data_IF_622089828658
#
_entry.id   IF_622089828658
#
_cell.length_a   1.000
_cell.length_b   1.000
_cell.length_c   1.000
_cell.angle_alpha   90.00
_cell.angle_beta   90.00
_cell.angle_gamma   90.00
#
_symmetry.space_group_name_H-M   'P 1'
#
loop_
_entity.id
_entity.type
_entity.pdbx_description
1 polymer ?
#
# COMPACT_ATOMS: atom_id res chain seq x y z
N UNK A 1 2.90 -9.27 -21.53
CA UNK A 1 3.24 -9.06 -20.01
C UNK A 1 2.63 -7.95 -19.51
N UNK A 2 2.16 -7.92 -18.67
CA UNK A 2 2.26 -6.64 -18.34
C UNK A 2 3.35 -5.86 -17.12
N UNK A 3 4.28 -5.01 -17.03
CA UNK A 3 5.31 -4.74 -16.23
C UNK A 3 4.37 -3.64 -14.99
N UNK A 4 4.58 -4.37 -13.46
CA UNK A 4 4.49 -3.80 -12.66
C UNK A 4 5.11 -3.54 -11.72
N UNK A 5 5.23 -1.82 -11.61
CA UNK A 5 6.83 -1.44 -10.66
C UNK A 5 6.14 -1.70 -8.96
N UNK A 6 6.66 -1.84 -8.17
CA UNK A 6 6.68 -1.91 -6.89
C UNK A 6 7.98 -1.40 -6.35
N UNK A 7 8.27 -0.53 -4.70
CA UNK A 7 9.20 -0.05 -4.08
C UNK A 7 9.28 -1.54 -3.38
N UNK A 8 10.84 -1.34 -3.66
CA UNK A 8 11.85 -2.76 -2.48
C UNK A 8 12.77 -3.04 -3.71
N UNK A 9 13.27 -4.62 -2.65
CA UNK A 9 13.99 -5.04 -3.62
C UNK A 9 13.02 -6.76 -4.25
N UNK A 10 12.97 -7.47 -5.05
CA UNK A 10 12.53 -8.74 -4.95
C UNK A 10 12.20 -9.53 -3.96
N UNK A 11 11.03 -10.19 -3.92
CA UNK A 11 10.40 -10.26 -2.58
C UNK A 11 10.12 -9.60 -1.33
N UNK A 12 9.67 -8.70 -2.02
CA UNK A 12 8.90 -7.57 -0.88
C UNK A 12 7.82 -8.35 -0.98
N UNK A 13 6.85 -7.83 0.41
CA UNK A 13 5.98 -7.79 0.08
C UNK A 13 4.29 -7.31 -0.61
N UNK A 14 5.33 -5.57 -1.54
CA UNK A 14 4.49 -5.45 -2.44
C UNK A 14 4.13 -6.01 -3.45
N UNK A 15 5.49 -6.83 -3.90
CA UNK A 15 5.78 -7.89 -5.17
C UNK A 15 5.10 -9.37 -4.75
N UNK A 16 4.61 -9.70 -3.77
CA UNK A 16 3.60 -10.88 -3.04
C UNK A 16 2.52 -10.23 -3.44
N UNK A 17 2.20 -8.70 -3.07
CA UNK A 17 0.83 -8.38 -3.38
C UNK A 17 0.34 -8.71 -4.71
N UNK A 18 1.63 -8.07 -5.46
CA UNK A 18 1.06 -8.10 -7.27
C UNK A 18 0.83 -9.29 -7.77
N UNK A 19 1.51 -10.67 -7.30
CA UNK A 19 1.55 -11.96 -7.73
C UNK A 19 0.28 -12.02 -7.31
N UNK A 20 -0.38 -11.98 -6.16
CA UNK A 20 -1.54 -12.84 -5.42
C UNK A 20 -2.78 -11.58 -6.65
N UNK A 21 -2.86 -10.17 -6.80
CA UNK A 21 -3.84 -10.40 -7.43
C UNK A 21 -4.07 -10.44 -8.89
N UNK A 22 -2.53 -10.39 -9.47
CA UNK A 22 -2.52 -10.45 -11.03
C UNK A 22 -2.78 -11.47 -11.58
N UNK A 23 -1.86 -12.75 -10.67
CA UNK A 23 -1.06 -13.75 -11.01
C UNK A 23 0.08 -13.92 -11.85
N UNK A 24 0.50 -15.30 -12.16
CA UNK A 24 1.70 -15.34 -12.71
C UNK A 24 2.34 -14.56 -14.00
N UNK A 25 1.29 -14.13 -14.64
CA UNK A 25 1.41 -13.99 -16.27
C UNK A 25 1.69 -12.15 -16.21
N UNK A 26 2.71 -11.69 -15.11
CA UNK A 26 3.36 -10.52 -14.91
C UNK A 26 4.48 -10.35 -14.90
N UNK A 27 5.78 -9.35 -15.03
CA UNK A 27 6.63 -9.00 -14.71
C UNK A 27 6.64 -8.03 -13.79
N UNK A 28 7.63 -8.17 -13.19
CA UNK A 28 7.34 -7.44 -11.95
C UNK A 28 8.87 -6.66 -11.76
N UNK A 29 8.79 -5.14 -11.48
CA UNK A 29 10.34 -4.39 -11.44
C UNK A 29 10.23 -3.52 -10.32
N UNK A 30 11.25 -3.86 -9.60
CA UNK A 30 11.68 -3.23 -8.36
C UNK A 30 11.89 -1.89 -8.31
N UNK A 31 11.83 -1.00 -7.90
CA UNK A 31 11.91 0.61 -7.93
C UNK A 31 12.77 0.87 -6.45
N UNK A 32 13.68 1.66 -6.28
CA UNK A 32 14.20 1.99 -5.06
C UNK A 32 13.18 3.54 -4.28
N UNK A 33 12.27 3.66 -5.05
CA UNK A 33 11.69 4.57 -4.21
C UNK A 33 10.22 4.59 -4.53
N UNK A 34 8.95 5.23 -3.64
CA UNK A 34 7.34 5.24 -4.37
C UNK A 34 7.52 6.09 -5.51
N UNK A 35 8.59 6.91 -5.62
CA UNK A 35 8.60 8.15 -6.65
C UNK A 35 8.85 7.48 -7.73
N UNK A 36 10.01 6.65 -7.71
CA UNK A 36 10.39 5.99 -8.82
C UNK A 36 9.47 4.84 -9.22
N UNK A 37 8.80 3.95 -8.86
CA UNK A 37 7.10 3.51 -8.99
C UNK A 37 6.29 4.60 -9.83
N UNK A 38 5.90 6.20 -8.98
CA UNK A 38 5.25 6.71 -10.08
C UNK A 38 6.10 7.37 -10.91
N UNK A 39 6.95 7.81 -11.49
CA UNK A 39 7.63 8.23 -12.72
C UNK A 39 7.55 6.99 -13.44
N UNK A 40 7.97 5.86 -13.19
CA UNK A 40 7.95 4.90 -14.36
C UNK A 40 6.66 4.54 -14.93
N UNK A 41 5.45 5.10 -14.06
CA UNK A 41 4.10 4.80 -14.67
C UNK A 41 3.59 6.12 -15.47
N UNK A 42 4.34 7.49 -14.68
CA UNK A 42 3.92 8.55 -15.62
C UNK A 42 4.26 9.17 -16.82
N UNK A 43 5.81 8.51 -17.20
CA UNK A 43 6.56 8.10 -18.27
C UNK A 43 5.72 6.84 -19.01
N UNK A 44 5.13 5.93 -18.83
CA UNK A 44 4.83 4.98 -19.45
C UNK A 44 6.39 3.67 -19.38
N UNK A 45 6.94 3.53 -18.56
CA UNK A 45 7.84 2.46 -18.76
C UNK A 45 7.43 1.25 -17.78
N UNK A 46 5.91 1.79 -16.85
CA UNK A 46 6.02 0.73 -16.33
C UNK A 46 4.14 0.70 -16.42
N UNK A 47 3.15 0.02 -17.02
CA UNK A 47 1.63 -0.63 -17.26
C UNK A 47 1.43 -0.28 -16.08
N UNK A 48 1.71 -0.96 -14.89
CA UNK A 48 0.79 -0.30 -13.40
C UNK A 48 2.19 -0.20 -12.64
N UNK A 49 1.71 0.92 -11.48
CA UNK A 49 2.62 0.97 -10.05
C UNK A 49 1.40 -0.18 -8.62
N UNK A 50 2.56 -0.72 -7.94
CA UNK A 50 1.54 -1.53 -6.87
C UNK A 50 2.11 -0.58 -5.61
N UNK A 51 1.11 0.43 -4.97
CA UNK A 51 1.90 0.80 -3.83
C UNK A 51 0.71 0.90 -2.59
N UNK A 52 1.55 0.71 -1.70
CA UNK A 52 0.58 0.41 -0.30
C UNK A 52 0.12 1.83 0.21
N UNK A 53 -1.18 1.90 0.79
CA UNK A 53 -2.00 3.11 0.73
C UNK A 53 -1.47 3.55 2.83
N UNK A 54 -2.22 2.02 3.34
CA UNK A 54 -1.97 1.84 4.54
C UNK A 54 -2.09 0.28 5.29
N UNK A 55 -1.61 0.11 6.29
CA UNK A 55 -1.62 -0.80 7.26
C UNK A 55 -2.70 -1.14 8.03
N UNK A 56 -3.02 -2.12 8.74
CA UNK A 56 -4.44 -2.35 9.72
C UNK A 56 -3.43 -1.95 11.00
N UNK A 57 -1.88 -2.05 11.23
CA UNK A 57 -1.40 -1.67 12.54
C UNK A 57 -0.99 -0.81 12.66
N UNK A 58 -0.14 -0.54 11.55
CA UNK A 58 1.20 0.61 11.42
C UNK A 58 0.39 2.26 10.78
N UNK A 59 -0.97 1.86 9.96
CA UNK A 59 -1.73 3.05 9.74
C UNK A 59 -1.10 3.70 8.76
N UNK A 60 -1.55 5.04 8.55
CA UNK A 60 -1.28 5.52 7.27
C UNK A 60 0.30 5.65 5.92
N UNK A 61 0.69 4.96 4.89
CA UNK A 61 1.34 5.53 4.11
C UNK A 61 1.70 6.71 3.73
N UNK A 62 1.99 8.05 4.52
CA UNK A 62 1.92 9.15 4.21
C UNK A 62 2.15 9.57 3.12
N UNK A 63 3.73 9.36 2.46
CA UNK A 63 4.13 9.71 1.29
C UNK A 63 3.49 9.25 0.13
N UNK A 64 2.79 8.19 0.32
CA UNK A 64 1.78 8.07 -1.14
C UNK A 64 0.58 8.78 -1.62
N UNK A 65 -0.16 9.20 -0.70
CA UNK A 65 -1.04 10.25 -0.46
C UNK A 65 -0.38 11.53 -1.11
N UNK A 66 0.38 12.04 -0.62
CA UNK A 66 1.20 13.20 -1.00
C UNK A 66 1.56 12.97 -2.92
N UNK A 67 2.40 11.90 -3.01
CA UNK A 67 2.65 11.51 -4.57
C UNK A 67 1.12 11.51 -5.28
N UNK A 68 0.37 11.01 -4.80
CA UNK A 68 -1.31 10.75 -5.55
C UNK A 68 -1.43 12.36 -5.53
N UNK A 69 -1.51 13.29 -5.22
CA UNK A 69 -1.84 14.13 -5.21
C UNK A 69 -1.03 15.08 -6.78
N UNK A 70 0.70 14.56 -6.13
CA UNK A 70 1.14 15.74 -7.46
C UNK A 70 1.31 14.76 -8.83
N UNK A 71 0.91 13.47 -8.45
CA UNK A 71 1.28 12.94 -9.77
C UNK A 71 -0.01 12.70 -10.80
N UNK A 72 0.39 12.83 -12.15
CA UNK A 72 -0.44 12.67 -13.04
C UNK A 72 -0.97 11.01 -13.62
N UNK A 73 -1.13 10.01 -12.21
CA UNK A 73 -1.64 9.10 -12.02
C UNK A 73 -3.55 8.78 -11.91
N UNK A 74 -3.79 7.50 -11.63
CA UNK A 74 -5.28 7.46 -11.82
C UNK A 74 -5.23 5.62 -11.15
N UNK A 75 -5.88 5.92 -9.70
CA UNK A 75 -6.50 4.66 -9.11
C UNK A 75 -7.21 3.57 -10.31
N UNK A 76 -6.89 2.66 -10.18
CA UNK A 76 -7.67 1.49 -11.17
C UNK A 76 -8.10 0.51 -10.26
N UNK A 77 -7.20 0.41 -9.41
CA UNK A 77 -7.75 -1.33 -8.55
C UNK A 77 -7.54 -0.88 -6.91
N UNK A 78 -7.92 -1.66 -6.08
CA UNK A 78 -6.76 -2.02 -4.51
C UNK A 78 -6.89 -3.38 -4.15
N UNK A 79 -6.15 -3.78 -3.13
CA UNK A 79 -6.04 -4.93 -2.86
C UNK A 79 -5.57 -5.17 -1.20
N UNK A 80 -6.21 -5.64 -0.47
CA UNK A 80 -6.40 -5.87 0.71
C UNK A 80 -5.22 -7.41 0.98
N UNK A 81 -3.85 -7.08 1.09
CA UNK A 81 -3.29 -8.11 1.43
C UNK A 81 -2.64 -8.30 2.86
N UNK A 82 -2.69 -9.78 3.31
CA UNK A 82 -2.27 -10.08 4.69
C UNK A 82 -0.79 -10.32 4.26
N UNK A 83 -0.18 -9.06 5.58
CA UNK A 83 1.38 -9.90 5.82
C UNK A 83 1.26 -10.59 6.92
N UNK A 84 2.06 -12.01 6.12
CA UNK A 84 2.28 -12.78 6.90
C UNK A 84 4.17 -13.19 7.44
N UNK A 85 4.43 -12.47 8.25
CA UNK A 85 5.88 -12.47 8.55
C UNK A 85 6.36 -14.24 8.54
N UNK A 86 7.76 -14.71 8.35
CA UNK A 86 8.09 -15.80 8.38
C UNK A 86 9.80 -15.67 8.91
N UNK A 87 10.24 -16.47 9.63
CA UNK A 87 11.71 -16.78 10.14
C UNK A 87 12.19 -17.60 8.99
N UNK A 88 13.11 -16.73 7.80
CA UNK A 88 13.73 -17.40 6.89
C UNK A 88 15.05 -17.49 7.42
N UNK A 89 16.10 -18.77 7.35
CA UNK A 89 17.32 -19.00 7.64
C UNK A 89 17.52 -20.02 6.32
N UNK A 90 19.26 -20.38 6.31
CA UNK A 90 19.46 -21.19 5.58
C UNK A 90 19.32 -22.51 5.91
N UNK A 91 19.12 -23.55 4.61
CA UNK A 91 19.00 -24.24 4.21
C UNK A 91 18.76 -25.11 5.43
N UNK A 92 20.28 -25.49 6.01
CA UNK A 92 20.71 -26.29 7.14
C UNK A 92 20.43 -25.89 8.66
N UNK A 93 20.64 -24.63 8.45
CA UNK A 93 19.97 -24.27 9.91
C UNK A 93 18.58 -24.16 10.66
N UNK A 94 19.08 -24.65 12.15
CA UNK A 94 17.84 -24.88 13.17
C UNK A 94 18.14 -23.67 13.79
N UNK A 95 16.87 -23.52 14.58
CA UNK A 95 16.37 -22.21 15.56
C UNK A 95 17.32 -22.48 16.27
N UNK A 96 18.13 -23.19 17.06
CA UNK A 96 19.28 -23.08 18.01
C UNK A 96 20.36 -22.62 17.48
N UNK A 97 20.60 -22.30 16.39
CA UNK A 97 22.09 -21.59 15.83
C UNK A 97 21.74 -19.84 15.53
N UNK A 98 20.67 -19.95 15.85
CA UNK A 98 20.40 -18.37 15.31
C UNK A 98 21.14 -17.42 16.53
N UNK A 99 21.76 -16.65 16.02
CA UNK A 99 22.35 -15.52 17.17
C UNK A 99 21.94 -13.80 16.90
N UNK A 100 21.74 -13.91 15.03
CA UNK A 100 20.70 -12.61 14.55
C UNK A 100 20.42 -12.71 13.92
N UNK A 101 18.67 -11.99 14.41
CA UNK A 101 17.54 -11.94 12.92
C UNK A 101 17.22 -10.82 12.87
N UNK A 102 17.53 -10.51 11.50
CA UNK A 102 17.31 -8.93 10.84
C UNK A 102 15.79 -8.83 10.19
N UNK A 103 15.57 -7.80 10.29
CA UNK A 103 13.93 -7.10 9.79
C UNK A 103 14.22 -5.90 9.84
N UNK A 104 13.33 -5.40 8.84
CA UNK A 104 12.70 -3.95 8.93
C UNK A 104 12.30 -3.63 10.31
N UNK A 105 12.50 -2.30 11.19
CA UNK A 105 12.38 -2.35 12.44
C UNK A 105 10.84 -2.75 12.90
N UNK A 106 9.99 -2.44 11.67
CA UNK A 106 8.62 -2.56 12.33
C UNK A 106 8.25 -4.16 12.25
N UNK A 107 8.67 -4.38 11.05
CA UNK A 107 8.28 -5.88 11.31
C UNK A 107 8.75 -6.88 12.79
N UNK A 108 10.22 -6.48 13.20
CA UNK A 108 10.69 -6.77 14.37
C UNK A 108 9.92 -6.68 15.39
N UNK A 109 9.53 -5.14 15.27
CA UNK A 109 8.37 -5.10 16.65
C UNK A 109 6.44 -5.66 16.65
N UNK A 110 6.60 -6.21 15.38
CA UNK A 110 5.40 -7.11 14.54
C UNK A 110 5.72 -8.36 15.16
N UNK A 111 6.81 -8.72 15.27
CA UNK A 111 7.39 -10.48 16.02
C UNK A 111 8.18 -9.76 17.43
N UNK A 112 7.75 -9.25 17.87
CA UNK A 112 8.74 -9.23 19.32
C UNK A 112 8.61 -10.16 20.42
N UNK A 113 7.41 -10.96 20.38
CA UNK A 113 7.06 -11.98 21.66
C UNK A 113 7.89 -13.58 20.90
N UNK A 114 7.93 -13.64 19.40
CA UNK A 114 8.89 -14.63 18.98
C UNK A 114 9.75 -14.56 19.07
N UNK A 115 10.78 -13.27 18.62
CA UNK A 115 11.87 -12.98 18.84
C UNK A 115 12.30 -13.60 20.42
N UNK A 116 11.55 -12.97 21.52
CA UNK A 116 11.67 -12.68 23.07
C UNK A 116 12.14 -14.30 23.31
N UNK A 117 11.41 -15.48 22.70
CA UNK A 117 11.26 -16.69 22.89
C UNK A 117 12.71 -17.65 22.56
N UNK A 118 13.41 -17.07 21.74
CA UNK A 118 14.34 -17.14 21.22
C UNK A 118 15.69 -16.39 22.03
N UNK A 119 15.98 -17.12 23.12
CA UNK A 119 16.62 -16.56 24.39
C UNK A 119 18.08 -16.31 24.15
N UNK A 120 18.26 -16.60 22.92
CA UNK A 120 20.25 -16.26 22.40
C UNK A 120 20.01 -15.65 21.29
N UNK A 121 18.88 -14.89 20.01
CA UNK A 121 19.05 -13.80 19.43
C UNK A 121 18.96 -12.99 19.29
N UNK A 122 19.51 -11.67 18.75
CA UNK A 122 19.49 -10.62 18.56
C UNK A 122 18.60 -9.93 17.64
N UNK A 123 17.42 -9.00 18.02
CA UNK A 123 16.88 -8.63 16.56
C UNK A 123 17.93 -7.22 15.87
N UNK A 124 18.19 -7.54 14.62
CA UNK A 124 18.85 -6.52 13.99
C UNK A 124 18.56 -5.80 12.89
N UNK A 125 18.12 -4.21 13.20
CA UNK A 125 17.55 -3.79 12.39
C UNK A 125 18.29 -3.65 10.79
N UNK A 126 17.52 -3.66 9.69
CA UNK A 126 18.18 -3.29 8.48
C UNK A 126 17.10 -2.51 7.50
N UNK A 127 16.92 -2.18 6.51
CA UNK A 127 16.65 -1.24 5.99
C UNK A 127 15.03 -1.42 5.41
N UNK A 128 14.83 -3.26 4.81
CA UNK A 128 13.72 -3.83 4.53
C UNK A 128 13.65 -4.85 4.76
N UNK A 129 12.53 -5.72 4.61
CA UNK A 129 12.36 -7.32 5.18
C UNK A 129 12.87 -8.33 4.09
N UNK A 130 12.79 -7.84 2.64
CA UNK A 130 13.20 -8.61 1.61
C UNK A 130 15.15 -8.49 1.24
N UNK A 131 15.43 -7.35 1.99
CA UNK A 131 16.19 -6.83 1.91
C UNK A 131 17.28 -7.97 3.08
N UNK A 132 16.81 -8.11 3.77
CA UNK A 132 17.12 -8.77 5.32
C UNK A 132 17.81 -10.21 4.59
N UNK A 133 16.42 -11.02 3.67
CA UNK A 133 16.65 -11.94 3.74
C UNK A 133 17.80 -12.33 2.79
N UNK A 134 17.98 -11.22 1.25
CA UNK A 134 19.10 -11.12 0.30
C UNK A 134 20.02 -11.34 1.65
N UNK A 135 20.35 -10.20 2.46
CA UNK A 135 21.73 -10.20 3.09
C UNK A 135 22.20 -11.53 3.59
N UNK A 136 20.98 -12.40 4.58
CA UNK A 136 20.95 -13.74 4.94
C UNK A 136 21.69 -14.93 4.07
N UNK A 137 20.98 -14.75 3.19
CA UNK A 137 21.07 -15.55 2.06
C UNK A 137 22.74 -15.69 1.09
N UNK A 138 23.01 -14.21 0.88
CA UNK A 138 24.44 -14.23 0.76
C UNK A 138 25.67 -14.08 1.58
N UNK A 139 25.39 -14.11 2.99
CA UNK A 139 25.73 -14.22 4.08
C UNK A 139 26.79 -15.46 4.13
N UNK A 140 25.82 -16.62 3.74
CA UNK A 140 25.94 -18.22 4.33
C UNK A 140 25.86 -18.71 5.43
N UNK A 141 25.68 -17.54 6.58
CA UNK A 141 25.96 -17.91 7.86
C UNK A 141 24.15 -18.62 8.27
N UNK A 142 25.22 -19.70 9.24
CA UNK A 142 23.70 -20.36 9.27
C UNK A 142 23.09 -19.64 10.97
N UNK A 143 23.82 -18.75 11.45
CA UNK A 143 23.75 -18.30 12.74
C UNK A 143 22.78 -16.95 12.44
N UNK A 144 22.53 -16.36 10.91
CA UNK A 144 21.57 -15.99 11.08
C UNK A 144 20.36 -16.22 10.37
N UNK A 145 19.59 -15.20 10.61
CA UNK A 145 17.74 -15.16 10.45
C UNK A 145 17.00 -14.09 9.73
N UNK A 146 16.61 -14.25 8.88
CA UNK A 146 15.52 -12.72 8.55
C UNK A 146 14.22 -13.52 8.59
N UNK A 147 13.57 -11.97 9.17
CA UNK A 147 11.91 -12.29 9.01
C UNK A 147 11.44 -11.19 7.62
N UNK A 148 11.29 -12.01 6.96
CA UNK A 148 10.29 -11.55 5.55
C UNK A 148 8.82 -12.27 5.54
N UNK A 149 8.67 -11.90 3.98
CA UNK A 149 7.16 -12.82 3.41
C UNK A 149 7.91 -14.01 2.57
N UNK A 150 7.30 -15.28 2.74
CA UNK A 150 7.61 -16.61 2.05
C UNK A 150 8.44 -16.32 0.71
N UNK A 151 7.58 -15.44 0.09
CA UNK A 151 8.36 -14.91 -1.32
C UNK A 151 9.51 -14.67 -1.66
N UNK A 152 10.28 -13.81 -0.39
CA UNK A 152 11.72 -13.84 -0.37
C UNK A 152 12.66 -14.96 -0.16
N UNK A 153 11.88 -15.50 0.76
CA UNK A 153 12.50 -17.56 0.54
C UNK A 153 12.69 -17.77 -0.78
N UNK A 154 11.53 -18.13 -1.23
CA UNK A 154 11.42 -18.62 -2.64
C UNK A 154 12.71 -17.79 -3.81
N UNK A 155 12.35 -16.46 -3.90
CA UNK A 155 13.24 -15.80 -4.39
C UNK A 155 15.12 -15.76 -4.16
N UNK A 156 15.59 -16.07 -2.63
CA UNK A 156 16.62 -16.17 -2.78
C UNK A 156 17.48 -17.06 -1.84
N UNK A 157 16.22 -18.80 -2.43
CA UNK A 157 16.69 -20.02 -1.66
C UNK A 157 17.12 -20.19 -0.56
N UNK A 158 16.15 -19.58 0.58
CA UNK A 158 16.53 -20.02 1.57
C UNK A 158 14.78 -20.81 2.24
N UNK A 159 15.32 -21.43 2.91
CA UNK A 159 14.74 -22.09 3.75
C UNK A 159 13.36 -21.44 4.57
N UNK A 160 12.06 -21.51 4.64
CA UNK A 160 10.87 -20.74 5.79
C UNK A 160 11.32 -22.05 7.16
N UNK A 161 11.83 -21.73 7.86
CA UNK A 161 11.94 -22.51 8.87
C UNK A 161 10.70 -22.22 9.99
N UNK A 162 10.09 -20.92 10.15
CA UNK A 162 9.07 -21.08 10.99
C UNK A 162 8.20 -20.03 10.06
N UNK A 163 6.70 -20.56 9.89
CA UNK A 163 5.82 -19.53 9.64
C UNK A 163 4.92 -18.94 10.03
N UNK A 164 4.61 -17.48 9.98
CA UNK A 164 3.35 -16.87 11.23
C UNK A 164 3.82 -16.27 12.06
N UNK A 165 4.97 -15.92 12.31
CA UNK A 165 6.15 -15.47 13.38
C UNK A 165 5.07 -13.99 14.42
N UNK A 166 4.88 -13.12 13.60
CA UNK A 166 4.08 -11.96 14.02
C UNK A 166 2.92 -12.03 14.99
N UNK A 167 3.08 -11.36 15.72
CA UNK A 167 2.65 -10.97 17.06
C UNK A 167 0.69 -10.89 17.10
N UNK A 168 0.02 -10.51 15.81
CA UNK A 168 -0.96 -10.06 15.35
C UNK A 168 -1.38 -10.83 14.16
N UNK A 169 -1.98 -11.54 14.01
CA UNK A 169 -2.62 -12.72 12.63
C UNK A 169 -3.48 -11.32 11.84
N UNK A 170 -4.11 -10.26 12.34
CA UNK A 170 -5.15 -9.13 11.38
C UNK A 170 -3.70 -8.40 10.90
N UNK A 171 -2.71 -8.65 10.07
CA UNK A 171 -1.79 -7.49 9.83
C UNK A 171 -2.73 -7.52 8.10
N UNK A 172 -2.79 -6.58 7.90
CA UNK A 172 -3.13 -6.15 6.14
C UNK A 172 -2.77 -5.06 5.87
N UNK A 173 -1.83 -5.13 4.74
CA UNK A 173 -1.96 -4.02 3.95
C UNK A 173 -2.62 -3.51 2.49
N UNK A 174 -3.10 -2.51 2.64
CA UNK A 174 -3.98 -2.15 1.57
C UNK A 174 -3.11 -1.23 0.15
N UNK A 175 -3.04 -2.20 -0.72
CA UNK A 175 -2.72 -1.43 -1.74
C UNK A 175 -3.17 -0.88 -2.58
N UNK A 176 -2.56 -0.02 -3.63
CA UNK A 176 -3.24 0.43 -4.66
C UNK A 176 -2.88 0.08 -6.23
N UNK A 177 -3.71 0.09 -7.21
CA UNK A 177 -3.10 -0.10 -8.11
C UNK A 177 -3.18 1.28 -8.98
N UNK A 178 -2.33 1.96 -9.38
CA UNK A 178 -2.09 2.89 -10.09
C UNK A 178 -1.52 2.67 -12.07
N UNK A 179 -2.41 3.73 -12.50
CA UNK A 179 -1.85 3.77 -14.19
C UNK A 179 -1.34 4.99 -14.49
N UNK A 180 -0.81 5.85 -15.43
CA UNK A 180 -0.91 6.81 -16.09
C UNK A 180 -2.07 7.09 -16.92
N UNK A 181 -2.87 8.28 -15.96
CA UNK A 181 -3.77 9.09 -15.80
C UNK A 181 -4.11 9.98 -17.31
N UNK A 182 -3.72 9.36 -18.87
CA UNK A 182 -3.46 9.82 -19.69
C UNK A 182 -5.60 9.10 -20.65
N UNK A 183 -6.17 9.54 -19.71
CA UNK A 183 -8.06 8.39 -19.77
C UNK A 183 -9.18 9.07 -20.00
N UNK A 184 -9.56 9.19 -21.65
CA UNK A 184 -10.57 9.24 -21.59
C UNK A 184 -11.55 9.12 -20.86
N UNK A 185 -13.17 10.00 -20.45
CA UNK A 185 -14.25 9.83 -20.02
C UNK A 185 -14.55 8.26 -20.01
N UNK A 186 -14.83 7.72 -21.11
CA UNK A 186 -15.15 6.78 -21.42
C UNK A 186 -14.18 5.44 -21.16
N UNK A 187 -13.04 5.66 -21.03
CA UNK A 187 -11.78 4.73 -20.69
C UNK A 187 -12.02 4.45 -19.48
N UNK A 188 -11.93 5.79 -18.71
CA UNK A 188 -12.39 5.77 -17.17
C UNK A 188 -14.08 4.99 -16.52
N UNK A 189 -14.84 5.39 -17.45
CA UNK A 189 -15.78 4.44 -16.92
C UNK A 189 -15.97 2.68 -17.34
N UNK A 190 -15.42 2.25 -18.46
CA UNK A 190 -15.09 1.25 -18.43
C UNK A 190 -13.85 0.60 -17.02
N UNK A 191 -13.06 1.28 -16.72
CA UNK A 191 -12.17 0.58 -15.88
C UNK A 191 -13.22 0.60 -14.18
N UNK A 192 -14.23 1.97 -14.27
CA UNK A 192 -14.90 1.70 -12.66
C UNK A 192 -16.43 0.39 -13.67
N UNK A 193 -16.23 -0.12 -14.51
CA UNK A 193 -17.17 -1.20 -14.55
C UNK A 193 -17.53 -2.43 -13.36
N UNK A 194 -18.41 -2.13 -12.75
CA UNK A 194 -18.70 -3.62 -11.92
C UNK A 194 -19.30 -2.96 -10.55
N UNK A 195 -19.77 -3.68 -9.74
CA UNK A 195 -20.39 -3.76 -8.74
C UNK A 195 -19.60 -3.13 -7.81
N UNK A 196 -20.24 -2.58 -6.47
CA UNK A 196 -19.68 -1.94 -5.12
C UNK A 196 -18.52 -1.33 -5.50
N UNK A 197 -18.48 -0.26 -6.52
CA UNK A 197 -17.34 1.09 -6.78
C UNK A 197 -17.22 1.97 -5.55
N UNK A 198 -15.94 2.46 -5.26
CA UNK A 198 -15.33 2.88 -4.45
C UNK A 198 -14.33 4.13 -5.35
N UNK A 199 -14.58 5.15 -4.70
CA UNK A 199 -14.22 6.33 -5.09
C UNK A 199 -13.18 7.09 -3.94
N UNK A 200 -11.71 7.55 -4.85
CA UNK A 200 -10.94 8.09 -4.04
C UNK A 200 -10.77 9.73 -4.57
N UNK A 201 -11.14 10.39 -3.46
CA UNK A 201 -10.63 12.06 -3.73
C UNK A 201 -9.59 12.55 -2.88
N UNK A 202 -9.53 14.03 -3.32
CA UNK A 202 -8.34 15.02 -2.37
C UNK A 202 -9.02 16.05 -2.54
N UNK A 203 -8.67 17.06 -1.61
CA UNK A 203 -9.50 18.16 -1.49
C UNK A 203 -8.92 19.21 -0.68
N UNK A 204 -8.94 20.36 -1.10
CA UNK A 204 -8.64 21.47 -0.23
C UNK A 204 -9.26 22.95 0.71
N UNK A 205 -9.57 22.94 2.05
CA UNK A 205 -10.40 23.63 2.56
C UNK A 205 -9.96 25.16 3.08
N UNK A 206 -10.78 25.99 2.38
CA UNK A 206 -10.41 27.54 4.03
C UNK A 206 -10.66 27.21 4.98
N UNK A 207 -9.53 27.79 6.04
CA UNK A 207 -9.60 27.01 7.48
C UNK A 207 -10.85 28.15 7.91
N UNK A 208 -11.93 27.99 8.14
CA UNK A 208 -12.77 28.67 8.87
C UNK A 208 -13.45 27.94 9.70
N UNK A 209 -14.32 28.14 10.60
CA UNK A 209 -15.07 27.14 11.20
C UNK A 209 -16.14 26.24 10.44
N UNK A 210 -16.23 24.92 10.63
CA UNK A 210 -17.58 24.53 10.32
C UNK A 210 -17.23 23.82 8.81
N UNK A 211 -16.17 24.51 8.04
CA UNK A 211 -15.66 23.96 6.52
C UNK A 211 -16.03 22.70 6.35
N UNK A 212 -14.91 21.99 7.09
CA UNK A 212 -15.54 20.05 7.15
C UNK A 212 -16.61 19.24 7.45
N UNK A 213 -17.37 19.98 8.35
CA UNK A 213 -18.78 19.67 8.34
C UNK A 213 -19.42 19.66 7.53
N UNK A 214 -19.42 20.98 6.36
CA UNK A 214 -19.85 21.53 5.34
C UNK A 214 -20.03 20.28 4.26
N UNK A 215 -18.61 20.12 4.34
CA UNK A 215 -18.50 19.23 2.92
C UNK A 215 -18.67 17.58 3.27
N UNK A 216 -18.46 16.89 4.63
CA UNK A 216 -19.14 16.08 5.19
C UNK A 216 -20.39 15.78 4.23
N UNK A 217 -21.34 16.83 5.20
CA UNK A 217 -22.71 16.82 5.35
C UNK A 217 -23.51 16.52 3.71
N UNK A 218 -22.34 16.92 2.51
CA UNK A 218 -22.52 16.62 1.07
C UNK A 218 -23.08 15.11 0.55
N UNK A 219 -21.87 14.36 1.23
CA UNK A 219 -22.40 13.12 1.10
C UNK A 219 -23.43 12.34 1.87
N UNK A 220 -23.47 12.67 3.29
CA UNK A 220 -24.32 12.31 4.18
C UNK A 220 -25.77 12.59 3.65
N UNK A 221 -26.34 13.95 2.93
CA UNK A 221 -27.30 14.30 2.74
C UNK A 221 -27.99 13.16 1.52
N UNK A 222 -26.80 12.83 1.09
CA UNK A 222 -27.08 11.78 -0.17
C UNK A 222 -26.64 10.27 0.05
N UNK A 223 -27.07 10.10 1.47
CA UNK A 223 -26.54 8.57 1.77
C UNK A 223 -25.52 7.53 1.31
N UNK A 224 -24.59 8.64 0.90
CA UNK A 224 -22.99 8.19 0.55
C UNK A 224 -22.35 7.79 1.62
N UNK A 225 -21.78 6.05 1.69
CA UNK A 225 -21.04 5.94 2.51
C UNK A 225 -19.41 6.55 2.75
N UNK A 226 -18.80 7.41 3.63
CA UNK A 226 -17.47 7.43 3.95
C UNK A 226 -16.65 6.24 4.07
N UNK A 227 -15.90 5.47 3.85
CA UNK A 227 -15.71 4.34 3.66
C UNK A 227 -13.71 4.83 4.55
N UNK A 228 -13.05 5.72 4.33
CA UNK A 228 -11.93 6.47 4.97
C UNK A 228 -12.10 8.29 4.76
N UNK A 229 -11.16 9.03 5.97
CA UNK A 229 -10.56 10.48 5.89
C UNK A 229 -9.75 10.14 6.59
N UNK A 230 -8.41 10.69 5.95
CA UNK A 230 -7.47 11.68 6.20
C UNK A 230 -6.81 12.43 6.09
N UNK A 231 -6.23 13.49 6.90
CA UNK A 231 -5.78 14.86 6.58
C UNK A 231 -4.52 15.12 6.58
N UNK A 232 -3.30 15.60 5.93
CA UNK A 232 -2.49 16.14 5.40
C UNK A 232 -2.37 17.54 5.48
N UNK A 233 -1.31 18.01 6.27
CA UNK A 233 -0.85 19.57 5.78
C UNK A 233 -0.61 19.81 4.15
N UNK A 234 -0.79 20.75 4.18
CA UNK A 234 -0.39 21.28 2.88
C UNK A 234 0.62 22.15 2.83
N UNK A 235 1.96 21.09 2.36
CA UNK A 235 2.99 21.65 1.72
C UNK A 235 3.14 23.33 1.44
N UNK A 236 3.72 23.96 2.23
CA UNK A 236 3.80 25.26 1.92
C UNK A 236 2.68 26.37 2.57
N UNK A 237 1.99 25.88 3.08
CA UNK A 237 0.68 26.53 3.40
C UNK A 237 0.51 25.84 5.27
N UNK A 238 0.85 26.88 5.93
CA UNK A 238 1.06 26.43 7.39
C UNK A 238 -0.40 26.47 7.52
N UNK A 239 -1.23 25.54 8.53
CA UNK A 239 -2.19 25.65 9.02
C UNK A 239 -2.88 25.18 8.19
N UNK A 240 -2.95 24.95 6.96
CA UNK A 240 -3.95 24.11 5.93
C UNK A 240 -3.44 22.90 5.87
N UNK A 241 -4.93 22.01 5.02
CA UNK A 241 -4.90 20.30 5.24
C UNK A 241 -5.47 20.30 3.82
N UNK A 242 -4.88 19.00 3.21
CA UNK A 242 -5.76 18.39 2.10
C UNK A 242 -6.64 17.42 3.11
N UNK A 243 -7.66 17.13 2.63
CA UNK A 243 -8.56 16.16 2.95
C UNK A 243 -8.66 14.69 1.49
N UNK A 244 -8.14 13.38 2.28
CA UNK A 244 -8.20 12.27 1.26
C UNK A 244 -9.57 11.42 1.86
N UNK A 245 -10.54 11.64 0.68
CA UNK A 245 -11.88 10.62 1.17
C UNK A 245 -12.01 9.49 0.34
N UNK A 246 -11.99 8.13 1.09
CA UNK A 246 -12.91 7.54 0.17
C UNK A 246 -14.32 7.05 0.29
N UNK A 247 -15.03 6.98 -0.60
CA UNK A 247 -16.63 7.30 -0.68
C UNK A 247 -17.11 5.41 -1.72
N UNK A 248 -17.95 5.12 -1.23
CA UNK A 248 -18.90 4.35 -2.13
C UNK A 248 -19.57 4.43 -2.88
N UNK A 249 -19.22 4.40 -4.16
CA UNK A 249 -20.15 4.73 -5.84
C UNK A 249 -18.48 5.18 -6.25
N UNK A 250 -19.80 5.66 -7.50
CA UNK A 250 -19.11 6.12 -8.33
C UNK A 250 -18.59 7.65 -8.57
N UNK A 251 -17.85 8.40 -9.34
CA UNK A 251 -17.80 9.72 -9.53
C UNK A 251 -18.21 10.05 -10.66
N UNK A 252 -18.17 9.21 -11.79
CA UNK A 252 -18.56 9.29 -13.33
C UNK A 252 -20.06 9.46 -13.37
N UNK A 253 -21.14 9.07 -12.42
CA UNK A 253 -22.26 9.28 -12.43
C UNK A 253 -23.31 9.70 -11.23
N UNK A 254 -24.61 9.30 -11.36
CA UNK A 254 -25.52 8.75 -9.86
C UNK A 254 -25.20 10.27 -9.14
N UNK A 255 -25.57 9.80 -8.08
CA UNK A 255 -25.68 10.74 -6.19
C UNK A 255 -23.72 10.96 -6.42
N UNK A 256 -22.92 10.06 -6.85
CA UNK A 256 -21.25 10.57 -6.45
C UNK A 256 -20.92 11.56 -7.40
N UNK A 257 -21.38 11.78 -8.46
CA UNK A 257 -20.93 13.02 -9.65
C UNK A 257 -21.51 14.34 -9.22
N UNK A 258 -23.26 14.37 -8.42
CA UNK A 258 -23.66 15.10 -7.67
C UNK A 258 -23.02 16.00 -6.83
N UNK A 259 -22.68 14.73 -5.69
CA UNK A 259 -21.62 15.02 -4.20
C UNK A 259 -20.07 15.98 -5.08
N UNK A 260 -19.94 15.37 -5.80
CA UNK A 260 -18.62 15.77 -6.14
C UNK A 260 -18.71 17.55 -6.96
N UNK A 261 -19.77 17.32 -8.11
CA UNK A 261 -19.85 18.94 -8.20
C UNK A 261 -20.19 19.83 -7.20
N UNK A 262 -20.83 19.65 -6.32
CA UNK A 262 -21.52 20.88 -5.04
C UNK A 262 -20.09 20.81 -4.51
N UNK A 263 -19.17 20.01 -3.54
CA UNK A 263 -18.34 19.85 -3.20
C UNK A 263 -16.57 20.91 -4.00
N UNK A 264 -17.09 20.52 -5.43
CA UNK A 264 -15.99 22.04 -6.62
C UNK A 264 -16.49 23.24 -6.14
N UNK A 265 -17.92 23.47 -5.72
CA UNK A 265 -18.32 24.84 -5.06
C UNK A 265 -17.50 25.48 -3.79
N UNK A 266 -17.40 24.62 -2.94
CA UNK A 266 -16.94 24.97 -1.62
C UNK A 266 -15.57 24.31 -1.16
N UNK A 267 -15.15 24.28 -2.14
CA UNK A 267 -13.66 23.79 -2.27
C UNK A 267 -12.82 24.43 -2.78
N UNK A 268 -10.95 25.03 -2.25
CA UNK A 268 -10.18 25.80 -2.70
C UNK A 268 -10.03 24.87 -4.02
N UNK A 269 -9.55 23.26 -3.67
CA UNK A 269 -9.23 22.67 -4.82
C UNK A 269 -9.80 21.57 -4.06
N UNK A 270 -9.91 20.29 -5.25
CA UNK A 270 -10.44 19.45 -5.69
C UNK A 270 -9.99 18.31 -6.65
N UNK A 271 -9.42 16.97 -6.18
CA UNK A 271 -9.60 16.07 -7.34
C UNK A 271 -9.65 14.34 -7.14
N UNK A 272 -10.16 13.66 -8.13
CA UNK A 272 -10.73 12.63 -7.86
C UNK A 272 -9.27 11.93 -8.83
N UNK A 273 -8.90 11.08 -7.64
CA UNK A 273 -7.66 10.02 -7.95
C UNK A 273 -8.17 8.41 -8.38
N UNK A 274 -9.56 8.39 -8.26
CA UNK A 274 -9.86 7.05 -9.48
C UNK A 274 -10.87 6.55 -8.35
N UNK A 275 -11.87 5.83 -9.35
CA UNK A 275 -12.88 5.36 -8.95
C UNK A 275 -12.89 3.63 -9.99
N UNK A 276 -12.78 3.00 -8.86
CA UNK A 276 -12.76 1.83 -9.08
C UNK A 276 -13.37 0.17 -7.85
N UNK A 277 -13.97 -1.08 -8.29
CA UNK A 277 -13.58 -1.77 -7.23
C UNK A 277 -13.34 -1.99 -6.03
N UNK A 278 -14.00 -2.13 -5.47
CA UNK A 278 -13.90 -1.57 -3.58
C UNK A 278 -13.44 -3.31 -3.30
N UNK A 279 -12.26 -3.86 -2.61
CA UNK A 279 -11.64 -5.10 -2.28
C UNK A 279 -12.76 -5.43 -1.41
N UNK A 280 -12.98 -6.86 -1.87
CA UNK A 280 -14.04 -7.32 -0.83
C UNK A 280 -13.26 -7.69 0.09
N UNK A 281 -13.56 -7.58 1.38
CA UNK A 281 -12.59 -8.10 2.71
C UNK A 281 -12.38 -9.45 2.33
N UNK A 282 -10.97 -9.82 2.54
CA UNK A 282 -10.16 -10.68 2.47
C UNK A 282 -10.89 -11.44 4.06
N UNK A 283 -11.81 -12.74 4.19
CA UNK A 283 -11.70 -13.89 4.93
C UNK A 283 -10.70 -14.46 6.03
#
# INVERSE_FOLDING_TARGET
>A
MKNIGFQGVRGAYSESAAFEFFGGDIETCPCESFEGVFDGVESGALDIGIIPIENSLAGSIRVNYDLLQERNVWIVNEHKFRVEHNLLVMDEAELEDLQEIYSHPQALAQCARFIKSISRSNPVPYFDTAGSALLVAQSGDKSRGAIACKRAAEEYGLKVLLEGVEDNEENYTRFLMIIRNNLSHNKKQRLAAGENLKTSIVFSLKNIPGCLYKCLSIFAIRDIDLLKIESRPLPGSPWQYAFYIDFRGSSLDGPGQKALGHLQEITEFSMVLGTYPEALGGK
#
